data_IF_921796125328
#
_entry.id   IF_921796125328
#
_cell.length_a   1.000
_cell.length_b   1.000
_cell.length_c   1.000
_cell.angle_alpha   90.00
_cell.angle_beta   90.00
_cell.angle_gamma   90.00
#
_symmetry.space_group_name_H-M   'P 1'
#
loop_
_entity.id
_entity.type
_entity.pdbx_description
1 polymer ?
#
# COMPACT_ATOMS: atom_id res chain seq x y z
N UNK A 1 6.82 -11.79 -13.38
CA UNK A 1 7.31 -12.42 -14.65
C UNK A 1 5.57 -13.28 -15.46
N UNK A 2 6.03 -14.22 -14.78
CA UNK A 2 5.01 -15.26 -14.75
C UNK A 2 3.79 -14.62 -15.33
N UNK A 3 2.74 -13.81 -14.52
CA UNK A 3 1.66 -13.29 -14.88
C UNK A 3 2.04 -12.87 -16.76
N UNK A 4 2.55 -11.98 -16.66
CA UNK A 4 3.38 -11.10 -17.49
C UNK A 4 2.64 -11.79 -19.03
N UNK A 5 4.10 -12.59 -18.98
CA UNK A 5 3.94 -13.67 -19.92
C UNK A 5 2.46 -14.53 -20.29
N UNK A 6 2.29 -14.89 -19.72
CA UNK A 6 0.65 -15.72 -19.70
C UNK A 6 -0.23 -14.49 -19.94
N UNK A 7 -0.01 -13.79 -19.57
CA UNK A 7 -1.27 -12.30 -20.11
C UNK A 7 -0.85 -12.12 -21.78
N UNK A 8 0.23 -12.07 -22.03
CA UNK A 8 1.08 -12.05 -23.48
C UNK A 8 0.67 -12.66 -24.43
N UNK A 9 0.60 -14.04 -23.69
CA UNK A 9 0.71 -15.58 -24.90
C UNK A 9 -1.30 -15.96 -24.58
N UNK A 10 -1.76 -15.25 -23.80
CA UNK A 10 -3.48 -15.14 -24.49
C UNK A 10 -4.11 -14.25 -25.05
N UNK A 11 -3.17 -12.82 -25.69
CA UNK A 11 -3.63 -12.04 -26.50
C UNK A 11 -4.04 -10.33 -25.62
N UNK A 12 -3.40 -10.31 -24.35
CA UNK A 12 -4.11 -9.56 -23.04
C UNK A 12 -2.64 -8.80 -23.06
N UNK A 13 -1.97 -7.97 -23.69
CA UNK A 13 -0.80 -7.30 -23.61
C UNK A 13 -1.34 -6.26 -23.48
N UNK A 14 -2.66 -5.40 -22.91
CA UNK A 14 -2.78 -4.18 -22.91
C UNK A 14 -3.28 -4.01 -21.41
N UNK A 15 -3.54 -5.32 -20.57
CA UNK A 15 -4.15 -5.72 -19.12
C UNK A 15 -2.63 -5.19 -18.26
N UNK A 16 -2.66 -4.05 -17.65
CA UNK A 16 -1.62 -4.08 -17.10
C UNK A 16 -1.43 -4.82 -15.68
N UNK A 17 -0.56 -4.85 -15.07
CA UNK A 17 0.19 -5.37 -13.61
C UNK A 17 0.66 -3.66 -12.29
N UNK A 18 -0.68 -4.24 -11.56
CA UNK A 18 0.18 -3.50 -10.23
C UNK A 18 0.63 -4.70 -8.96
N UNK A 19 1.98 -4.45 -9.12
CA UNK A 19 2.37 -5.47 -8.41
C UNK A 19 2.67 -4.85 -6.93
N UNK A 20 2.70 -6.10 -5.62
CA UNK A 20 2.76 -5.60 -4.35
C UNK A 20 4.32 -5.70 -3.92
N UNK A 21 5.26 -4.64 -5.10
CA UNK A 21 6.36 -5.38 -4.60
C UNK A 21 7.01 -4.99 -3.29
N UNK A 22 6.56 -3.93 -2.47
CA UNK A 22 7.29 -3.58 -1.35
C UNK A 22 6.30 -4.16 -0.49
N UNK A 23 5.71 -5.51 0.12
CA UNK A 23 4.85 -5.67 0.88
C UNK A 23 5.08 -6.58 2.20
N UNK A 24 5.60 -5.37 3.19
CA UNK A 24 6.07 -6.11 4.87
C UNK A 24 5.37 -6.92 5.42
N UNK A 25 6.01 -7.33 6.24
CA UNK A 25 5.52 -8.37 7.91
C UNK A 25 4.95 -7.59 8.44
N UNK A 26 3.92 -6.78 8.47
CA UNK A 26 3.64 -5.60 9.22
C UNK A 26 2.49 -6.42 10.36
N UNK A 27 2.28 -5.61 11.40
CA UNK A 27 1.15 -5.69 12.48
C UNK A 27 0.02 -4.69 11.97
N UNK A 28 -0.19 -4.10 10.99
CA UNK A 28 -0.90 -3.42 10.94
C UNK A 28 -1.92 -4.11 10.02
N UNK A 29 -1.85 -5.52 9.41
CA UNK A 29 -3.34 -6.02 8.99
C UNK A 29 -4.31 -6.69 9.79
N UNK A 30 -3.87 -7.14 11.22
CA UNK A 30 -4.91 -7.24 12.15
C UNK A 30 -6.33 -7.20 11.37
N UNK A 31 -6.89 -6.02 11.31
CA UNK A 31 -8.78 -5.64 10.79
C UNK A 31 -8.51 -6.19 10.13
N UNK A 32 -8.02 -6.10 8.82
CA UNK A 32 -8.15 -6.96 7.43
C UNK A 32 -8.22 -9.10 7.75
N UNK A 33 -7.32 -9.09 8.20
CA UNK A 33 -7.04 -10.43 8.67
C UNK A 33 -8.80 -11.12 9.35
N UNK A 34 -9.27 -9.93 10.10
CA UNK A 34 -10.32 -10.25 10.55
C UNK A 34 -11.84 -10.20 10.03
N UNK A 35 -11.12 -9.11 9.51
CA UNK A 35 -13.00 -9.05 8.02
C UNK A 35 -12.88 -9.70 7.13
N UNK A 36 -11.44 -10.88 6.81
CA UNK A 36 -11.71 -11.80 5.15
C UNK A 36 -11.28 -13.06 5.94
N UNK A 37 -11.68 -13.09 7.68
CA UNK A 37 -11.09 -14.43 8.10
C UNK A 37 -10.13 -15.40 7.65
N UNK A 38 -8.98 -14.27 7.13
CA UNK A 38 -7.48 -15.13 6.75
C UNK A 38 -6.54 -14.97 7.51
N UNK A 39 -6.75 -14.80 8.62
CA UNK A 39 -5.76 -14.95 9.81
C UNK A 39 -4.61 -16.56 9.78
N UNK A 40 -3.67 -16.56 9.96
CA UNK A 40 -2.79 -17.93 9.63
C UNK A 40 -3.64 -18.93 10.58
N UNK A 41 -3.62 -20.27 10.06
CA UNK A 41 -4.36 -21.04 11.10
C UNK A 41 -2.84 -21.51 12.05
N UNK A 42 -1.66 -21.09 11.17
CA UNK A 42 -0.11 -21.62 11.77
C UNK A 42 0.62 -21.08 11.21
N UNK A 43 1.72 -20.68 12.18
CA UNK A 43 2.89 -20.05 11.96
C UNK A 43 2.63 -18.37 11.42
N UNK A 44 3.92 -17.34 11.19
CA UNK A 44 3.49 -16.22 10.41
C UNK A 44 3.38 -16.28 8.88
N UNK A 45 3.88 -14.93 8.50
CA UNK A 45 3.78 -14.65 6.45
C UNK A 45 5.12 -14.33 6.59
N UNK A 46 6.36 -13.70 7.63
CA UNK A 46 7.64 -13.63 7.39
C UNK A 46 8.39 -14.38 6.63
N UNK A 47 7.90 -15.65 6.07
CA UNK A 47 8.95 -16.41 5.01
C UNK A 47 8.65 -15.79 3.84
N UNK A 48 7.92 -14.58 3.39
CA UNK A 48 7.49 -14.44 1.95
C UNK A 48 7.30 -12.63 1.62
N UNK A 49 6.45 -12.38 3.41
CA UNK A 49 6.54 -11.20 3.92
C UNK A 49 7.67 -10.34 4.35
N UNK A 50 8.31 -9.14 3.57
CA UNK A 50 9.80 -7.99 3.93
C UNK A 50 9.75 -7.85 5.33
N UNK A 51 10.84 -8.37 5.65
CA UNK A 51 11.18 -7.37 6.87
C UNK A 51 11.14 -6.29 6.84
N UNK A 52 10.46 -5.73 7.91
CA UNK A 52 10.03 -3.87 7.91
C UNK A 52 11.34 -3.13 8.26
N UNK A 53 12.32 -3.64 8.73
CA UNK A 53 13.57 -2.82 8.58
C UNK A 53 14.51 -3.12 7.26
N UNK A 54 13.91 -4.01 6.60
CA UNK A 54 15.13 -3.92 5.24
C UNK A 54 14.19 -3.06 4.19
N UNK A 55 15.22 -1.73 4.49
CA UNK A 55 14.87 -0.70 2.99
C UNK A 55 15.24 -1.67 1.76
N UNK A 56 16.38 -1.90 1.79
CA UNK A 56 16.99 -2.21 0.67
C UNK A 56 16.85 -3.52 -0.37
N UNK A 57 16.04 -4.45 1.03
CA UNK A 57 15.34 -5.64 0.01
C UNK A 57 14.14 -4.91 -0.52
N UNK A 58 13.44 -3.63 -0.36
CA UNK A 58 12.26 -3.19 -0.45
C UNK A 58 12.42 -2.69 -2.47
N UNK A 59 13.42 -1.87 -2.09
CA UNK A 59 13.98 -1.63 -3.61
C UNK A 59 14.52 -2.50 -4.84
N UNK A 60 15.35 -3.57 -3.90
CA UNK A 60 15.67 -4.63 -5.00
C UNK A 60 14.31 -5.54 -5.38
N UNK A 61 12.87 -5.62 -5.04
CA UNK A 61 11.90 -6.02 -5.16
C UNK A 61 11.19 -5.87 -6.04
N UNK A 62 11.10 -4.08 -6.15
CA UNK A 62 10.33 -3.08 -6.87
C UNK A 62 11.23 -3.15 -8.23
N UNK A 63 12.63 -3.15 -8.38
CA UNK A 63 13.54 -3.38 -9.52
C UNK A 63 13.42 -4.45 -10.35
N UNK A 64 13.09 -5.61 -9.30
CA UNK A 64 13.41 -6.97 -10.17
C UNK A 64 11.06 -6.91 -10.36
N UNK A 65 10.48 -6.63 -10.02
CA UNK A 65 8.81 -6.22 -10.52
C UNK A 65 9.15 -5.62 -11.63
N UNK A 66 9.69 -4.68 -12.03
CA UNK A 66 9.60 -3.82 -12.92
C UNK A 66 10.06 -4.28 -14.18
N UNK A 67 11.23 -4.64 -13.76
CA UNK A 67 12.04 -5.49 -14.71
C UNK A 67 11.38 -6.69 -15.55
N UNK A 68 10.28 -7.46 -14.51
CA UNK A 68 9.37 -8.25 -14.61
C UNK A 68 8.17 -7.91 -15.65
N UNK A 69 8.18 -6.95 -16.17
CA UNK A 69 6.90 -6.34 -16.67
C UNK A 69 5.75 -5.66 -15.62
N UNK A 70 6.14 -5.87 -14.50
CA UNK A 70 5.15 -4.49 -13.77
C UNK A 70 4.94 -3.05 -14.36
N UNK A 71 3.43 -2.57 -14.54
CA UNK A 71 3.51 -0.83 -14.81
C UNK A 71 3.33 -0.12 -13.69
N UNK A 72 2.73 -0.72 -12.13
CA UNK A 72 2.58 0.15 -11.06
C UNK A 72 2.66 -0.98 -10.26
N UNK A 73 4.09 -0.35 -9.26
CA UNK A 73 4.60 -0.86 -7.78
C UNK A 73 3.99 -0.61 -6.79
N UNK A 74 4.12 -1.18 -5.67
CA UNK A 74 2.93 -1.29 -4.66
C UNK A 74 3.85 -1.21 -3.60
N UNK A 75 3.92 0.01 -2.71
CA UNK A 75 4.11 -0.18 -1.16
C UNK A 75 3.16 -0.59 0.12
N UNK A 76 3.61 -1.30 0.62
CA UNK A 76 2.06 -1.72 1.77
C UNK A 76 2.75 -2.05 2.96
N UNK A 77 2.48 -1.95 4.15
CA UNK A 77 1.58 -0.30 4.32
C UNK A 77 1.89 0.74 3.61
N UNK A 78 1.60 1.45 4.01
CA UNK A 78 1.79 3.11 3.62
C UNK A 78 2.28 3.52 4.80
N UNK A 79 1.34 4.21 5.71
CA UNK A 79 1.77 5.40 7.19
C UNK A 79 3.26 5.60 7.61
N UNK A 80 3.35 4.02 7.92
CA UNK A 80 4.95 3.78 8.48
C UNK A 80 5.91 3.39 7.54
N UNK A 81 5.73 3.87 6.13
CA UNK A 81 6.81 3.39 5.32
C UNK A 81 7.18 4.53 4.28
N UNK A 82 6.71 5.60 4.36
CA UNK A 82 6.73 6.68 3.76
C UNK A 82 8.05 7.60 3.26
N UNK A 83 8.74 6.69 3.62
CA UNK A 83 10.36 6.89 4.36
C UNK A 83 10.79 5.80 2.49
N UNK A 84 10.16 4.77 2.54
CA UNK A 84 10.69 3.52 1.30
C UNK A 84 10.06 4.28 0.21
N UNK A 85 7.93 4.69 -0.12
CA UNK A 85 7.63 5.43 -0.82
C UNK A 85 8.77 6.53 -1.63
N UNK A 86 8.76 7.81 -0.81
CA UNK A 86 9.80 8.62 -1.17
C UNK A 86 11.06 8.21 -2.23
N UNK A 87 11.44 6.92 -1.61
CA UNK A 87 12.99 6.60 -2.04
C UNK A 87 12.48 5.86 -3.81
N UNK A 88 11.36 5.31 -3.18
CA UNK A 88 10.62 4.35 -4.45
C UNK A 88 10.70 5.53 -5.93
N UNK A 89 10.31 6.56 -5.69
CA UNK A 89 9.63 7.86 -6.22
C UNK A 89 10.91 8.29 -7.34
N UNK A 90 11.92 8.61 -6.13
CA UNK A 90 13.16 9.14 -6.79
C UNK A 90 13.53 7.91 -7.41
N UNK A 91 13.81 6.71 -7.09
CA UNK A 91 14.45 5.71 -8.31
C UNK A 91 14.00 5.29 -9.70
N UNK A 92 12.65 4.88 -9.28
CA UNK A 92 12.01 4.37 -10.91
C UNK A 92 11.41 5.41 -11.16
N UNK A 93 11.11 5.40 -12.60
CA UNK A 93 9.99 5.67 -13.58
C UNK A 93 8.85 5.25 -13.77
N UNK A 94 7.87 4.43 -12.60
CA UNK A 94 6.45 4.12 -12.78
C UNK A 94 6.01 4.74 -11.73
N UNK A 95 4.45 4.41 -12.31
CA UNK A 95 3.78 4.82 -11.01
C UNK A 95 3.94 3.84 -9.73
N UNK A 96 3.58 4.67 -8.81
CA UNK A 96 3.57 4.40 -7.38
C UNK A 96 2.86 4.48 -6.64
N UNK A 97 2.32 3.14 -6.29
CA UNK A 97 0.89 2.85 -5.68
C UNK A 97 1.25 2.59 -4.25
N UNK A 98 0.35 3.81 -2.75
CA UNK A 98 0.69 2.86 -1.65
C UNK A 98 -0.65 2.78 -1.27
N UNK A 99 -0.73 1.83 -0.03
CA UNK A 99 -1.73 1.15 0.68
C UNK A 99 -2.16 1.78 2.09
N UNK A 100 -3.28 2.41 1.85
CA UNK A 100 -3.33 2.65 3.78
C UNK A 100 -3.99 1.85 4.50
N UNK A 101 -3.97 1.36 5.08
CA UNK A 101 -3.92 -0.72 5.21
C UNK A 101 -4.99 -0.40 6.52
N UNK A 102 -5.60 -1.53 6.95
CA UNK A 102 -6.76 -1.68 7.80
C UNK A 102 -6.65 -1.17 9.22
N UNK A 103 -5.24 -1.68 9.49
CA UNK A 103 -4.68 -1.04 10.62
C UNK A 103 -4.45 0.62 11.23
N UNK A 104 -4.14 1.11 10.13
CA UNK A 104 -4.13 2.53 9.76
C UNK A 104 -5.38 3.17 9.81
N UNK A 105 -6.13 2.55 9.02
CA UNK A 105 -7.63 2.91 9.17
C UNK A 105 -7.90 2.85 10.73
N UNK A 106 -8.25 1.99 11.56
CA UNK A 106 -8.53 1.89 12.59
C UNK A 106 -8.01 2.04 13.57
N UNK A 107 -6.58 2.59 13.33
CA UNK A 107 -5.83 3.74 14.19
C UNK A 107 -6.39 4.51 14.19
N UNK A 108 -6.65 5.80 13.27
CA UNK A 108 -7.80 7.14 13.40
C UNK A 108 -9.12 6.75 13.62
N UNK A 109 -9.49 5.52 13.45
CA UNK A 109 -11.15 5.36 13.83
C UNK A 109 -11.04 5.38 15.55
N UNK A 110 -10.05 4.63 16.05
CA UNK A 110 -10.17 4.59 17.48
C UNK A 110 -9.88 6.03 18.01
N UNK A 111 -8.89 6.68 17.81
CA UNK A 111 -8.22 7.74 17.97
C UNK A 111 -9.16 9.11 18.26
N UNK A 112 -10.35 9.33 17.11
CA UNK A 112 -10.96 10.08 17.28
C UNK A 112 -12.26 10.14 17.72
N UNK A 113 -12.46 8.17 18.16
CA UNK A 113 -13.43 8.11 19.62
C UNK A 113 -13.36 8.56 20.66
N UNK A 114 -11.96 7.85 21.23
CA UNK A 114 -11.33 7.42 22.46
C UNK A 114 -10.77 8.67 22.76
N UNK A 115 -9.96 9.58 21.96
CA UNK A 115 -9.10 10.47 22.00
C UNK A 115 -9.63 11.69 21.59
N UNK A 116 -10.82 12.04 20.71
CA UNK A 116 -11.34 12.98 20.37
C UNK A 116 -10.75 13.86 19.45
N UNK A 117 -9.44 13.32 18.96
CA UNK A 117 -8.90 13.83 17.26
C UNK A 117 -10.19 14.15 16.21
N UNK A 118 -9.66 15.52 15.49
CA UNK A 118 -10.42 15.47 14.53
C UNK A 118 -10.44 14.44 13.27
N UNK A 119 -11.00 13.44 13.41
CA UNK A 119 -10.98 12.40 12.28
C UNK A 119 -10.88 12.85 10.59
N UNK A 120 -11.40 13.87 10.45
CA UNK A 120 -11.53 14.46 9.16
C UNK A 120 -10.28 14.74 8.63
N UNK A 121 -9.84 16.13 9.48
CA UNK A 121 -8.65 16.72 9.54
C UNK A 121 -7.28 15.51 9.68
N UNK A 122 -7.22 14.49 10.59
CA UNK A 122 -6.47 13.54 10.99
C UNK A 122 -5.82 12.96 9.22
N UNK A 123 -7.27 12.16 8.73
CA UNK A 123 -7.31 11.61 7.90
C UNK A 123 -6.90 12.31 6.62
N UNK A 124 -6.76 13.81 6.05
CA UNK A 124 -6.64 14.24 5.31
C UNK A 124 -5.04 14.28 5.59
N UNK A 125 -4.47 14.77 6.25
CA UNK A 125 -3.12 14.51 6.99
C UNK A 125 -2.72 13.63 6.52
N UNK A 126 -2.86 12.96 6.48
CA UNK A 126 -2.15 11.09 6.15
C UNK A 126 -2.66 11.00 4.58
N UNK A 127 -2.93 11.23 4.37
CA UNK A 127 -3.45 11.49 2.54
C UNK A 127 -2.42 11.98 2.15
N UNK A 128 -2.54 13.19 1.99
CA UNK A 128 -1.53 14.39 1.83
C UNK A 128 0.16 13.78 2.56
N UNK A 129 0.44 13.21 3.48
CA UNK A 129 1.59 13.00 3.54
C UNK A 129 2.29 11.33 3.11
N UNK A 130 1.19 10.84 2.85
CA UNK A 130 1.39 9.63 1.73
C UNK A 130 1.85 9.98 -0.16
N UNK A 131 0.44 11.11 -0.45
CA UNK A 131 0.63 11.49 -1.76
C UNK A 131 1.75 12.65 -1.91
N UNK A 132 2.23 13.23 -1.02
CA UNK A 132 3.39 13.99 -0.33
C UNK A 132 5.05 13.22 -0.52
N UNK A 133 5.09 11.65 -0.31
CA UNK A 133 5.99 11.00 -0.12
C UNK A 133 6.11 10.65 -1.66
N UNK A 134 5.31 10.72 -2.53
CA UNK A 134 5.45 10.47 -3.73
C UNK A 134 4.33 9.18 -4.77
N UNK A 135 3.79 9.02 -3.75
CA UNK A 135 2.50 8.15 -4.15
C UNK A 135 1.60 8.67 -5.64
N UNK A 136 1.69 7.98 -6.61
CA UNK A 136 0.49 8.66 -7.75
C UNK A 136 -0.92 7.73 -7.37
N UNK A 137 -1.04 6.94 -6.54
CA UNK A 137 -2.51 5.85 -6.69
C UNK A 137 -2.25 6.01 -5.31
N UNK A 138 -3.36 5.96 -4.26
CA UNK A 138 -3.67 5.37 -2.66
C UNK A 138 -4.55 4.42 -2.93
N UNK A 139 -4.62 3.34 -1.99
CA UNK A 139 -5.77 2.56 -2.03
C UNK A 139 -6.00 3.15 -0.31
N UNK A 140 -7.10 3.54 -0.10
CA UNK A 140 -6.90 3.44 1.37
C UNK A 140 -9.25 3.58 1.68
N UNK A 141 -9.49 2.67 2.91
CA UNK A 141 -10.37 2.87 3.34
C UNK A 141 -11.53 3.66 3.51
N UNK A 142 -10.78 5.35 3.97
CA UNK A 142 -11.29 6.22 3.66
C UNK A 142 -11.83 6.79 2.07
N UNK A 143 -11.69 6.36 1.24
CA UNK A 143 -12.17 6.77 -0.23
C UNK A 143 -13.19 7.46 -0.34
N UNK A 144 -14.03 7.02 0.11
CA UNK A 144 -15.61 7.23 0.20
C UNK A 144 -15.98 8.23 1.02
N UNK A 145 -15.14 8.55 2.55
CA UNK A 145 -15.66 9.73 3.04
C UNK A 145 -14.90 10.90 2.68
N UNK A 146 -13.75 10.50 2.19
CA UNK A 146 -12.82 11.52 1.61
C UNK A 146 -13.53 12.82 0.53
N UNK A 147 -13.91 11.53 -0.40
CA UNK A 147 -15.22 11.86 -1.63
C UNK A 147 -16.13 12.73 -1.35
N UNK A 148 -16.88 12.50 -0.30
CA UNK A 148 -17.54 13.13 0.51
C UNK A 148 -17.35 14.53 0.82
N UNK A 149 -15.98 14.48 1.90
CA UNK A 149 -15.23 15.60 2.58
C UNK A 149 -15.28 16.71 1.55
N UNK A 150 -14.12 16.45 -0.04
CA UNK A 150 -14.05 17.15 -0.76
C UNK A 150 -14.96 17.82 -1.26
N UNK A 151 -15.99 17.40 -1.63
CA UNK A 151 -17.15 17.94 -2.62
C UNK A 151 -18.07 18.90 -1.81
N UNK A 152 -17.76 18.87 -0.50
CA UNK A 152 -18.77 20.06 0.23
C UNK A 152 -17.33 21.59 0.78
N UNK A 153 -16.28 21.11 0.36
CA UNK A 153 -15.56 22.57 -0.34
C UNK A 153 -16.29 23.33 -1.28
#
# INVERSE_FOLDING_TARGET
RFIREALDDAGFSEVGIMAYSAKFASCFYGPFRDAVECAPKFGDRRSYQMDYGNLHEALREMELDINEGADIVMIKPALAYLDIISLAKSRFNVPIAAYNVSGEYAMVKAAAKMCGINEKAAVLEILTAIKRAGADLIITYFAKDVKSWINQQ
#
